data_IF_130415263457
#
_entry.id   IF_130415263457
#
_cell.length_a   1.000
_cell.length_b   1.000
_cell.length_c   1.000
_cell.angle_alpha   90.00
_cell.angle_beta   90.00
_cell.angle_gamma   90.00
#
_symmetry.space_group_name_H-M   'P 1'
#
loop_
_entity.id
_entity.type
_entity.pdbx_description
1 polymer ?
#
# COMPACT_ATOMS: atom_id res chain seq x y z
N UNK A 1 76.87 -4.72 -0.63
CA UNK A 1 75.64 -3.89 -0.87
C UNK A 1 74.61 -5.40 -1.70
N UNK A 2 73.87 -5.52 -1.10
CA UNK A 2 72.53 -6.33 -0.77
C UNK A 2 71.55 -5.98 -0.39
N UNK A 3 70.65 -5.26 -1.72
CA UNK A 3 69.36 -4.98 -2.07
C UNK A 3 68.17 -5.89 -1.30
N UNK A 4 67.98 -7.10 -0.19
CA UNK A 4 66.40 -7.82 -0.24
C UNK A 4 65.39 -6.59 -0.61
N UNK A 5 64.36 -7.64 -1.43
CA UNK A 5 63.27 -6.86 -2.03
C UNK A 5 62.47 -7.38 -0.88
N UNK A 6 61.10 -6.97 -0.57
CA UNK A 6 60.19 -7.41 0.67
C UNK A 6 59.35 -8.39 -0.60
N UNK A 7 58.59 -9.10 0.47
CA UNK A 7 57.59 -10.64 0.08
C UNK A 7 56.63 -9.93 -0.28
N UNK A 8 55.75 -10.44 -1.91
CA UNK A 8 54.46 -10.36 -2.17
C UNK A 8 53.83 -11.04 -1.52
N UNK A 9 52.39 -10.21 -0.55
CA UNK A 9 51.55 -10.65 -0.39
C UNK A 9 50.36 -11.13 -1.32
N UNK A 10 50.38 -12.50 -1.21
CA UNK A 10 49.11 -13.17 -2.20
C UNK A 10 47.75 -12.72 -2.15
N UNK A 11 47.46 -11.93 -2.93
CA UNK A 11 45.69 -11.56 -3.00
C UNK A 11 44.97 -12.59 -3.05
N UNK A 12 44.28 -13.50 -2.30
CA UNK A 12 43.54 -14.46 -2.43
C UNK A 12 42.26 -13.52 -2.86
N UNK A 13 41.92 -13.52 -3.83
CA UNK A 13 40.58 -13.42 -4.55
C UNK A 13 39.21 -14.34 -4.23
N UNK A 14 38.96 -14.53 -3.01
CA UNK A 14 37.45 -14.80 -3.00
C UNK A 14 36.85 -14.63 -4.11
N UNK A 15 36.21 -15.35 -4.73
CA UNK A 15 35.22 -15.91 -5.58
C UNK A 15 34.22 -15.72 -4.88
N UNK A 16 33.60 -14.82 -4.40
CA UNK A 16 32.15 -15.03 -4.59
C UNK A 16 31.45 -15.14 -5.46
N UNK A 17 30.74 -16.57 -6.07
CA UNK A 17 30.21 -17.11 -6.68
C UNK A 17 29.02 -16.69 -6.55
N UNK A 18 28.20 -15.68 -6.92
CA UNK A 18 27.06 -15.26 -7.22
C UNK A 18 26.57 -16.85 -8.13
N UNK A 19 25.84 -17.33 -7.65
CA UNK A 19 24.80 -18.58 -8.24
C UNK A 19 23.79 -17.68 -9.16
N UNK A 20 24.10 -17.12 -10.13
CA UNK A 20 22.49 -16.89 -11.25
C UNK A 20 22.03 -18.50 -11.25
N UNK A 21 20.89 -17.88 -10.26
CA UNK A 21 19.54 -19.22 -10.64
C UNK A 21 19.11 -18.64 -11.51
N UNK A 22 19.20 -19.02 -13.20
CA UNK A 22 18.50 -19.19 -14.30
C UNK A 22 17.05 -19.86 -13.60
N UNK A 23 16.24 -19.08 -13.49
CA UNK A 23 14.81 -20.48 -13.69
C UNK A 23 14.22 -20.82 -14.70
N UNK A 24 14.57 -22.37 -14.95
CA UNK A 24 14.41 -23.27 -15.27
C UNK A 24 12.61 -23.46 -16.09
N UNK A 25 12.35 -23.82 -17.12
CA UNK A 25 11.30 -23.26 -17.62
C UNK A 25 10.30 -24.22 -16.59
N UNK A 26 9.75 -23.83 -15.42
CA UNK A 26 8.93 -24.62 -14.75
C UNK A 26 7.58 -24.68 -14.64
N UNK A 27 7.02 -25.75 -15.05
CA UNK A 27 5.49 -26.28 -15.60
C UNK A 27 4.63 -25.37 -14.18
N UNK A 28 3.79 -24.54 -14.92
CA UNK A 28 2.49 -23.47 -14.36
C UNK A 28 2.76 -23.94 -12.81
N UNK A 29 2.30 -24.59 -11.93
CA UNK A 29 2.07 -24.55 -10.86
C UNK A 29 3.55 -24.39 -9.79
N UNK A 30 4.68 -24.35 -10.34
CA UNK A 30 6.10 -24.46 -10.06
C UNK A 30 6.29 -22.80 -9.79
N UNK A 31 5.68 -22.06 -10.78
CA UNK A 31 6.20 -20.93 -10.85
C UNK A 31 5.85 -19.79 -9.19
N UNK A 32 4.06 -20.30 -8.54
CA UNK A 32 3.46 -19.10 -8.06
C UNK A 32 2.60 -20.64 -6.95
N UNK A 33 3.45 -21.21 -6.13
CA UNK A 33 3.13 -22.39 -5.32
C UNK A 33 2.30 -21.82 -4.32
N UNK A 34 2.25 -20.71 -3.56
CA UNK A 34 1.83 -19.79 -2.92
C UNK A 34 0.82 -18.91 -3.08
N UNK A 35 0.02 -18.70 -2.40
CA UNK A 35 -0.88 -17.84 -2.13
C UNK A 35 0.06 -16.06 -1.51
N UNK A 36 1.04 -16.62 -0.51
CA UNK A 36 1.86 -15.40 0.06
C UNK A 36 3.31 -15.05 -1.39
N UNK A 37 3.92 -13.82 -0.88
CA UNK A 37 5.20 -13.67 -1.66
C UNK A 37 5.52 -12.57 -1.23
N UNK A 38 6.97 -12.92 -1.17
CA UNK A 38 7.84 -11.95 -0.69
C UNK A 38 8.28 -10.61 -1.86
N UNK A 39 7.87 -11.17 -3.10
CA UNK A 39 8.00 -10.41 -4.55
C UNK A 39 10.16 -10.47 -4.45
N UNK A 40 10.48 -11.19 -4.06
CA UNK A 40 11.78 -11.42 -4.00
C UNK A 40 12.28 -11.23 -5.75
N UNK A 41 11.96 -12.14 -6.66
CA UNK A 41 11.98 -12.71 -7.76
C UNK A 41 11.47 -11.93 -8.89
N UNK A 42 11.72 -10.53 -10.12
CA UNK A 42 10.68 -10.30 -10.90
C UNK A 42 10.40 -11.14 -11.99
N UNK A 43 9.16 -10.41 -12.32
CA UNK A 43 8.33 -11.37 -13.52
C UNK A 43 9.27 -11.72 -14.90
N UNK A 44 9.69 -13.24 -15.41
CA UNK A 44 10.10 -13.09 -16.66
C UNK A 44 9.20 -13.40 -17.69
N UNK A 45 8.21 -13.82 -17.37
CA UNK A 45 6.50 -13.97 -18.64
C UNK A 45 6.41 -12.17 -18.97
N UNK A 46 6.06 -12.63 -20.32
CA UNK A 46 5.87 -11.41 -21.58
C UNK A 46 4.06 -11.15 -20.96
N UNK A 47 3.94 -9.94 -20.67
CA UNK A 47 2.32 -9.49 -20.64
C UNK A 47 2.51 -8.42 -21.71
N UNK A 48 0.82 -8.42 -22.20
CA UNK A 48 0.47 -7.60 -22.91
C UNK A 48 0.66 -5.95 -22.04
N UNK A 49 0.67 -4.56 -22.71
CA UNK A 49 0.61 -3.38 -22.05
C UNK A 49 -0.80 -3.24 -21.77
N UNK A 50 -2.25 -3.38 -22.32
CA UNK A 50 -3.00 -3.23 -21.64
C UNK A 50 -3.38 -4.10 -20.55
N UNK A 51 -3.00 -5.22 -20.41
CA UNK A 51 -2.74 -6.11 -18.72
C UNK A 51 -1.26 -5.47 -18.13
N UNK A 52 -0.82 -5.18 -18.48
CA UNK A 52 0.47 -4.29 -17.55
C UNK A 52 -0.26 -2.65 -17.02
N UNK A 53 -1.28 -2.10 -17.34
CA UNK A 53 -2.24 -1.26 -16.86
C UNK A 53 -3.03 -1.55 -15.93
N UNK A 54 -3.76 -2.52 -16.46
CA UNK A 54 -5.18 -2.74 -15.53
C UNK A 54 -5.02 -3.81 -14.50
N UNK A 55 -3.39 -3.96 -14.51
CA UNK A 55 -3.73 -4.96 -13.56
C UNK A 55 -2.63 -4.24 -12.23
N UNK A 56 -2.13 -3.12 -12.64
CA UNK A 56 -1.30 -2.44 -11.86
C UNK A 56 -2.38 -1.19 -11.07
N UNK A 57 -3.46 -0.78 -12.18
CA UNK A 57 -4.56 0.15 -11.49
C UNK A 57 -5.92 -0.85 -10.56
N UNK A 58 -6.19 -2.59 -10.88
CA UNK A 58 -6.87 -3.10 -10.11
C UNK A 58 -5.73 -3.07 -8.73
N UNK A 59 -4.52 -2.85 -8.35
CA UNK A 59 -3.92 -3.45 -7.02
C UNK A 59 -3.84 -1.60 -6.73
N UNK A 60 -3.34 -0.93 -7.54
CA UNK A 60 -4.01 0.64 -7.22
C UNK A 60 -5.10 0.81 -6.47
N UNK A 61 -6.09 0.36 -6.84
CA UNK A 61 -7.59 0.91 -6.21
C UNK A 61 -7.31 0.18 -4.68
N UNK A 62 -7.18 -1.09 -4.38
CA UNK A 62 -6.66 -1.90 -3.18
C UNK A 62 -5.99 -1.34 -2.24
N UNK A 63 -4.49 -0.56 -2.64
CA UNK A 63 -3.61 -0.11 -1.80
C UNK A 63 -4.10 1.34 -1.76
N UNK A 64 -4.59 2.15 -2.33
CA UNK A 64 -5.69 3.45 -2.16
C UNK A 64 -6.57 3.40 -0.62
N UNK A 65 -7.57 2.24 -1.27
CA UNK A 65 -8.70 2.03 -0.02
C UNK A 65 -7.82 2.12 1.42
N UNK A 66 -6.48 1.15 1.27
CA UNK A 66 -5.42 1.00 2.56
C UNK A 66 -5.29 2.33 2.77
N UNK A 67 -4.47 3.32 2.28
CA UNK A 67 -3.98 4.82 2.79
C UNK A 67 -5.41 5.71 2.88
N UNK A 68 -6.70 5.04 2.36
CA UNK A 68 -7.61 6.12 3.09
C UNK A 68 -8.20 5.16 4.42
N UNK A 69 -8.28 4.13 4.69
CA UNK A 69 -8.82 3.53 5.80
C UNK A 69 -7.79 4.15 6.84
N UNK A 70 -6.07 4.02 6.53
CA UNK A 70 -5.16 4.52 7.68
C UNK A 70 -5.35 6.39 7.40
N UNK A 71 -5.88 7.08 7.12
CA UNK A 71 -5.92 8.51 6.88
C UNK A 71 -7.08 8.50 7.83
N UNK A 72 -8.35 8.04 7.60
CA UNK A 72 -9.50 7.96 8.71
C UNK A 72 -9.28 7.40 9.92
N UNK A 73 -8.20 7.11 10.44
CA UNK A 73 -7.74 6.43 11.29
C UNK A 73 -8.44 5.29 11.68
N UNK A 74 -8.92 4.60 10.94
CA UNK A 74 -10.16 3.19 10.53
C UNK A 74 -9.53 1.68 11.99
N UNK A 75 -10.05 1.65 12.07
CA UNK A 75 -9.61 -0.03 13.17
C UNK A 75 -8.94 -0.95 12.16
N UNK A 76 -8.21 -2.01 12.84
CA UNK A 76 -7.76 -3.01 11.65
C UNK A 76 -8.84 -3.97 11.45
N UNK A 77 -10.13 -4.08 12.08
CA UNK A 77 -11.33 -4.55 12.15
C UNK A 77 -12.01 -4.34 10.46
N UNK A 78 -12.45 -3.02 10.47
CA UNK A 78 -12.90 -2.25 9.33
C UNK A 78 -11.47 -2.36 8.10
N UNK A 79 -10.40 -1.75 8.22
CA UNK A 79 -9.65 -1.77 7.55
C UNK A 79 -9.54 -3.45 7.05
N UNK A 80 -9.52 -4.20 7.12
CA UNK A 80 -9.35 -5.57 6.86
C UNK A 80 -10.67 -5.96 6.15
N UNK A 81 -11.77 -5.81 6.56
CA UNK A 81 -13.29 -6.00 5.24
C UNK A 81 -13.34 -5.01 4.14
N UNK A 82 -12.84 -3.55 4.86
CA UNK A 82 -12.59 -3.00 3.32
C UNK A 82 -11.67 -3.32 2.36
N UNK A 83 -10.36 -4.42 2.69
CA UNK A 83 -9.62 -4.79 1.81
C UNK A 83 -10.15 -5.91 1.20
N UNK A 84 -10.76 -6.74 2.16
CA UNK A 84 -11.30 -7.90 1.89
C UNK A 84 -12.71 -7.41 0.59
N UNK A 85 -13.16 -6.55 0.54
CA UNK A 85 -13.94 -6.30 0.00
C UNK A 85 -13.42 -5.91 -1.21
N UNK A 86 -12.68 -4.73 -1.22
CA UNK A 86 -11.52 -4.23 -2.81
C UNK A 86 -11.12 -5.53 -3.20
N UNK A 87 -10.48 -6.73 -2.68
CA UNK A 87 -10.00 -7.84 -3.15
C UNK A 87 -10.76 -8.60 -4.07
N UNK A 88 -12.00 -8.72 -3.35
CA UNK A 88 -12.85 -9.87 -3.90
C UNK A 88 -13.24 -8.95 -5.32
N UNK A 89 -13.63 -7.37 -5.51
CA UNK A 89 -13.52 -6.89 -6.83
C UNK A 89 -12.81 -6.77 -7.71
N UNK A 90 -11.74 -6.28 -7.06
CA UNK A 90 -10.49 -6.11 -8.61
C UNK A 90 -9.20 -7.23 -8.62
N UNK A 91 -9.35 -7.92 -7.76
CA UNK A 91 -8.25 -8.80 -7.51
C UNK A 91 -8.55 -9.91 -6.69
N UNK A 92 -9.62 -11.10 -7.10
CA UNK A 92 -9.58 -11.99 -6.20
C UNK A 92 -8.03 -13.11 -6.12
N UNK A 93 -7.81 -13.29 -4.78
CA UNK A 93 -6.58 -14.33 -4.62
C UNK A 93 -6.74 -15.47 -3.68
N UNK A 94 -7.31 -16.75 -4.24
CA UNK A 94 -7.68 -17.93 -3.50
C UNK A 94 -6.55 -18.65 -2.67
N UNK A 95 -6.97 -18.91 -1.61
CA UNK A 95 -5.68 -20.18 -0.68
C UNK A 95 -6.35 -21.30 -1.62
N UNK A 96 -5.14 -21.99 -1.61
CA UNK A 96 -5.17 -23.73 -2.12
C UNK A 96 -6.27 -24.21 -0.87
N UNK A 97 -6.59 -24.30 0.04
CA UNK A 97 -7.24 -25.04 0.69
C UNK A 97 -8.74 -25.45 0.22
N UNK A 98 -9.34 -23.66 -0.31
CA UNK A 98 -10.35 -23.34 -0.58
C UNK A 98 -11.08 -23.82 -1.95
N UNK A 99 -9.75 -23.81 -2.67
CA UNK A 99 -9.67 -24.65 -3.82
C UNK A 99 -9.90 -25.72 -4.36
N UNK A 100 -8.98 -27.11 -3.03
CA UNK A 100 -9.39 -28.41 -2.77
C UNK A 100 -10.93 -28.59 -2.62
N UNK A 101 -11.14 -28.05 -1.40
CA UNK A 101 -13.07 -27.99 -0.95
C UNK A 101 -14.15 -28.54 -1.75
N UNK A 102 -14.06 -28.38 -3.53
CA UNK A 102 -15.00 -28.06 -4.43
C UNK A 102 -14.98 -29.67 -5.24
N UNK A 103 -15.94 -30.54 -5.82
CA UNK A 103 -15.96 -31.51 -6.76
C UNK A 103 -14.65 -31.85 -7.45
N UNK A 104 -14.47 -33.00 -7.60
CA UNK A 104 -13.59 -34.11 -8.28
C UNK A 104 -13.18 -33.57 -9.53
N UNK A 105 -14.12 -32.65 -10.32
CA UNK A 105 -13.86 -32.85 -11.78
C UNK A 105 -13.77 -31.38 -12.62
N UNK A 106 -13.22 -30.50 -11.65
CA UNK A 106 -12.57 -29.30 -12.29
C UNK A 106 -10.94 -29.18 -11.71
N UNK A 107 -10.16 -30.13 -10.84
CA UNK A 107 -8.87 -29.54 -10.76
C UNK A 107 -8.29 -28.83 -11.66
N UNK A 108 -7.93 -29.13 -13.08
CA UNK A 108 -7.11 -28.52 -13.98
C UNK A 108 -7.56 -27.20 -14.36
N UNK A 109 -8.59 -26.97 -13.81
CA UNK A 109 -9.71 -25.62 -14.64
C UNK A 109 -9.35 -24.91 -13.13
N UNK A 110 -9.25 -24.81 -11.73
CA UNK A 110 -9.37 -24.19 -10.73
C UNK A 110 -7.93 -24.23 -10.52
N UNK A 111 -6.57 -25.24 -11.08
CA UNK A 111 -5.20 -24.69 -11.16
C UNK A 111 -4.93 -23.71 -11.96
N UNK A 112 -5.51 -23.27 -12.93
CA UNK A 112 -5.28 -22.57 -14.09
C UNK A 112 -5.62 -21.40 -13.45
N UNK A 113 -7.10 -21.45 -13.26
CA UNK A 113 -7.48 -19.91 -12.20
C UNK A 113 -6.43 -19.18 -11.04
N UNK A 114 -5.94 -20.08 -10.07
CA UNK A 114 -5.33 -20.07 -9.38
C UNK A 114 -3.73 -19.29 -9.94
N UNK A 115 -3.70 -19.99 -10.90
CA UNK A 115 -2.02 -19.27 -11.15
C UNK A 115 -2.11 -17.76 -11.79
N UNK A 116 -3.32 -17.65 -12.47
CA UNK A 116 -3.63 -16.66 -12.87
C UNK A 116 -3.91 -15.17 -12.15
N UNK A 117 -4.44 -15.78 -10.78
CA UNK A 117 -4.59 -14.76 -9.88
C UNK A 117 -3.38 -14.38 -9.01
N UNK A 118 -2.73 -15.25 -9.31
CA UNK A 118 -1.32 -15.34 -8.64
C UNK A 118 -0.51 -14.57 -9.44
N UNK A 119 -0.16 -15.14 -10.80
CA UNK A 119 0.42 -14.21 -11.86
C UNK A 119 0.17 -12.98 -11.68
N UNK A 120 -1.17 -12.30 -11.42
CA UNK A 120 -1.60 -10.92 -11.64
C UNK A 120 -0.99 -10.07 -10.54
N UNK A 121 -1.29 -10.96 -9.07
CA UNK A 121 -1.02 -10.49 -7.76
C UNK A 121 0.84 -10.11 -7.96
N UNK A 122 1.65 -10.95 -8.51
CA UNK A 122 3.01 -10.80 -8.34
C UNK A 122 3.38 -9.73 -9.37
N UNK A 123 2.86 -9.77 -10.81
CA UNK A 123 3.24 -8.70 -11.92
C UNK A 123 2.18 -7.37 -11.65
N UNK A 124 1.34 -7.26 -10.87
CA UNK A 124 0.50 -5.45 -10.40
C UNK A 124 1.59 -4.87 -9.22
N UNK A 125 2.43 -6.39 -8.15
CA UNK A 125 2.90 -6.04 -7.35
C UNK A 125 4.85 -5.12 -7.85
N UNK A 126 5.11 -5.89 -9.22
CA UNK A 126 6.24 -4.98 -9.77
C UNK A 126 6.34 -3.96 -10.65
N UNK A 127 4.77 -3.78 -10.98
CA UNK A 127 5.05 -2.81 -12.28
C UNK A 127 4.22 -1.49 -11.29
N UNK A 128 3.51 -1.82 -10.14
CA UNK A 128 3.25 -0.58 -9.00
C UNK A 128 4.83 0.10 -8.31
N UNK A 129 5.76 -1.25 -8.10
CA UNK A 129 7.00 -0.73 -7.30
C UNK A 129 7.90 0.29 -8.26
N UNK A 130 7.73 0.28 -9.99
CA UNK A 130 8.30 0.81 -10.60
C UNK A 130 7.76 1.91 -10.92
N UNK A 131 6.58 2.14 -10.60
CA UNK A 131 5.72 3.95 -10.47
C UNK A 131 6.46 4.27 -9.10
N UNK A 132 6.14 3.92 -7.74
CA UNK A 132 6.49 4.59 -6.52
C UNK A 132 7.75 4.89 -6.14
N UNK A 133 8.69 4.08 -7.35
CA UNK A 133 9.67 4.00 -6.49
C UNK A 133 10.70 5.63 -7.17
N UNK A 134 9.91 6.09 -7.73
CA UNK A 134 10.78 7.89 -8.07
C UNK A 134 11.08 8.85 -7.04
N UNK A 135 9.88 9.04 -6.09
CA UNK A 135 9.86 9.82 -5.09
C UNK A 135 10.33 8.72 -3.76
N UNK A 136 10.78 9.78 -2.71
CA UNK A 136 11.02 8.97 -1.20
C UNK A 136 9.81 8.70 -0.80
N UNK A 137 8.34 9.89 -0.82
CA UNK A 137 7.67 10.09 -0.52
C UNK A 137 6.52 8.99 -0.90
N UNK A 138 6.78 8.44 -2.45
CA UNK A 138 5.82 7.70 -2.89
C UNK A 138 6.53 6.09 -2.27
N UNK A 139 7.99 5.65 -2.13
CA UNK A 139 8.06 4.76 -1.62
C UNK A 139 7.73 4.27 -0.12
N UNK A 140 7.60 5.42 0.68
CA UNK A 140 7.03 5.09 2.04
C UNK A 140 6.02 5.09 2.14
N UNK A 141 4.74 5.32 0.97
CA UNK A 141 3.62 5.42 0.82
C UNK A 141 3.45 3.65 0.22
N UNK A 142 3.70 3.33 -0.57
CA UNK A 142 3.86 2.09 -1.36
C UNK A 142 4.57 1.02 0.12
N UNK A 143 5.06 1.07 0.67
CA UNK A 143 5.94 0.54 1.88
C UNK A 143 4.60 0.47 2.81
N UNK A 144 3.54 1.18 3.56
CA UNK A 144 3.18 0.83 4.35
C UNK A 144 1.67 0.12 4.09
N UNK A 145 1.24 0.87 2.70
CA UNK A 145 0.10 -0.12 1.87
C UNK A 145 0.39 -1.14 1.63
N UNK A 146 1.65 -1.77 1.20
CA UNK A 146 2.31 -3.08 0.60
C UNK A 146 1.97 -4.09 1.79
N UNK A 147 2.92 -3.28 3.22
CA UNK A 147 2.95 -3.87 4.54
C UNK A 147 1.57 -4.70 5.01
N UNK A 148 0.49 -3.49 5.09
CA UNK A 148 -0.75 -3.50 5.46
C UNK A 148 -1.66 -4.58 4.42
N UNK A 149 -1.19 -4.66 3.28
CA UNK A 149 -1.45 -5.91 2.28
C UNK A 149 -1.10 -7.54 2.34
N UNK A 150 -0.11 -7.00 2.55
CA UNK A 150 0.43 -8.52 3.25
C UNK A 150 0.10 -9.33 4.42
N UNK A 151 -0.29 -8.15 5.05
CA UNK A 151 -0.20 -8.46 6.57
C UNK A 151 -1.63 -8.64 6.79
N UNK A 152 -2.40 -8.51 6.26
CA UNK A 152 -4.20 -9.44 5.63
C UNK A 152 -4.28 -10.29 4.83
N UNK A 153 -3.38 -10.96 3.77
CA UNK A 153 -2.78 -11.53 3.24
C UNK A 153 -2.63 -13.27 4.47
N UNK A 154 -1.42 -13.07 5.18
CA UNK A 154 -0.93 -13.51 6.49
C UNK A 154 -1.60 -13.83 7.41
N UNK A 155 -2.98 -13.30 7.64
CA UNK A 155 -3.59 -13.21 8.89
C UNK A 155 -5.12 -14.15 7.96
N UNK A 156 -5.26 -13.77 7.02
CA UNK A 156 -6.26 -14.68 5.93
C UNK A 156 -6.05 -16.05 5.43
N UNK A 157 -4.57 -16.31 5.62
CA UNK A 157 -3.93 -17.82 5.28
C UNK A 157 -4.03 -18.83 6.62
N UNK A 158 -4.43 -20.34 5.38
CA UNK A 158 -4.76 -21.54 6.44
C UNK A 158 -3.28 -21.20 7.13
N UNK A 159 -3.32 -22.06 8.12
CA UNK A 159 -2.17 -22.54 9.29
C UNK A 159 -1.46 -22.86 7.90
N UNK A 160 -1.56 -24.34 7.69
CA UNK A 160 -0.62 -25.30 7.26
C UNK A 160 0.05 -24.72 5.73
N UNK A 161 -1.08 -23.60 5.18
CA UNK A 161 -0.28 -23.03 4.33
C UNK A 161 0.58 -22.20 4.46
N UNK A 162 0.14 -20.88 5.46
CA UNK A 162 1.44 -19.98 5.91
C UNK A 162 2.77 -20.67 5.97
N UNK A 163 2.65 -21.85 7.03
CA UNK A 163 3.64 -22.89 7.41
C UNK A 163 4.60 -23.15 6.50
N UNK A 164 4.21 -24.04 5.70
CA UNK A 164 4.93 -24.58 4.12
C UNK A 164 5.44 -23.15 3.36
N UNK A 165 4.56 -21.93 3.76
CA UNK A 165 4.96 -21.29 2.94
C UNK A 165 6.45 -20.01 3.39
N UNK A 166 6.13 -20.37 4.70
CA UNK A 166 7.17 -19.58 6.04
C UNK A 166 8.19 -20.38 5.80
N UNK A 167 8.37 -22.20 5.62
CA UNK A 167 9.59 -22.77 5.51
C UNK A 167 10.05 -23.01 3.98
N UNK A 168 9.19 -22.73 2.96
CA UNK A 168 9.82 -22.21 1.40
C UNK A 168 10.78 -21.25 2.06
N UNK A 169 10.76 -20.44 2.98
CA UNK A 169 12.28 -19.14 2.92
C UNK A 169 12.56 -18.98 3.24
N UNK A 170 14.27 -18.58 2.61
CA UNK A 170 15.61 -18.71 3.35
C UNK A 170 15.03 -17.80 4.47
N UNK A 171 14.75 -17.57 5.26
CA UNK A 171 14.84 -16.78 6.96
C UNK A 171 16.14 -17.15 7.61
N UNK A 172 16.58 -16.14 7.87
CA UNK A 172 18.18 -16.12 8.67
C UNK A 172 18.18 -16.50 10.45
N UNK A 173 16.80 -17.59 11.13
CA UNK A 173 16.54 -17.39 12.03
C UNK A 173 17.06 -18.44 12.85
N UNK A 174 17.57 -18.50 14.23
CA UNK A 174 17.98 -19.38 14.75
C UNK A 174 16.92 -19.81 15.84
N UNK A 175 16.36 -20.91 15.79
CA UNK A 175 15.57 -21.96 16.77
C UNK A 175 16.23 -21.53 18.00
N UNK A 176 15.96 -21.62 19.18
CA UNK A 176 16.43 -21.24 20.47
C UNK A 176 16.47 -22.68 21.13
N UNK A 177 17.70 -23.12 20.97
CA UNK A 177 18.16 -24.80 22.07
C UNK A 177 17.24 -24.93 23.09
N UNK A 178 16.84 -26.14 23.36
CA UNK A 178 16.24 -26.43 24.67
C UNK A 178 16.61 -25.81 25.90
N UNK A 179 18.07 -26.64 26.32
CA UNK A 179 18.92 -25.86 27.42
C UNK A 179 18.70 -24.87 27.08
N UNK A 180 19.48 -23.75 26.58
CA UNK A 180 19.04 -22.46 26.55
C UNK A 180 17.74 -21.75 27.24
N UNK A 181 16.54 -22.02 26.42
CA UNK A 181 15.32 -21.98 27.36
C UNK A 181 14.67 -22.34 28.26
N UNK A 182 15.27 -23.75 29.06
CA UNK A 182 15.40 -23.96 30.59
C UNK A 182 16.41 -23.11 31.17
N UNK A 183 17.40 -22.42 30.58
CA UNK A 183 18.12 -21.76 31.61
C UNK A 183 17.71 -20.12 31.80
N UNK A 184 16.98 -19.76 30.80
CA UNK A 184 15.94 -18.12 30.70
C UNK A 184 14.57 -18.31 30.84
N UNK A 185 14.35 -19.21 31.42
CA UNK A 185 12.97 -19.54 31.93
C UNK A 185 11.90 -18.48 32.76
N UNK A 186 12.99 -18.55 33.57
CA UNK A 186 12.01 -16.92 34.44
C UNK A 186 12.10 -16.55 33.89
N UNK A 187 13.22 -15.50 33.34
CA UNK A 187 13.63 -14.27 32.23
C UNK A 187 12.18 -14.45 31.21
N UNK A 188 11.68 -15.65 30.84
CA UNK A 188 10.94 -15.61 29.38
C UNK A 188 9.41 -15.48 30.12
N UNK A 189 9.16 -16.13 31.41
CA UNK A 189 7.91 -16.15 31.89
C UNK A 189 7.83 -14.82 32.27
N UNK A 190 9.03 -14.04 33.06
CA UNK A 190 8.58 -12.65 33.15
C UNK A 190 8.23 -11.83 32.30
N UNK A 191 8.63 -11.94 30.97
CA UNK A 191 8.11 -10.91 29.51
C UNK A 191 6.92 -11.87 28.78
N UNK A 192 6.60 -12.58 29.38
CA UNK A 192 5.64 -13.33 28.94
C UNK A 192 4.60 -14.06 30.14
N UNK A 193 3.64 -13.45 30.71
CA UNK A 193 3.45 -13.83 32.14
C UNK A 193 1.84 -14.63 31.33
N UNK A 194 1.58 -14.01 30.20
CA UNK A 194 0.25 -15.03 29.90
C UNK A 194 0.55 -16.57 29.40
N UNK A 195 1.80 -16.62 29.43
CA UNK A 195 2.09 -18.31 29.15
C UNK A 195 2.22 -19.11 30.20
N UNK A 196 2.68 -18.52 31.12
CA UNK A 196 2.69 -18.47 32.81
C UNK A 196 3.87 -20.86 32.46
N UNK A 197 3.44 -21.91 33.11
CA UNK A 197 3.93 -22.76 32.21
C UNK A 197 4.37 -23.28 31.28
N UNK A 198 3.22 -22.99 30.43
CA UNK A 198 3.73 -23.54 28.51
C UNK A 198 4.80 -22.60 28.02
N UNK A 199 5.64 -21.74 28.74
CA UNK A 199 7.01 -21.39 28.21
C UNK A 199 7.77 -22.65 28.21
N UNK A 200 7.54 -23.33 28.85
CA UNK A 200 9.19 -24.47 28.32
C UNK A 200 8.00 -25.62 26.87
N UNK A 201 7.13 -25.49 26.84
CA UNK A 201 6.13 -26.56 25.59
C UNK A 201 6.34 -25.05 24.01
N UNK A 202 6.44 -23.80 24.37
CA UNK A 202 6.71 -22.90 23.05
C UNK A 202 7.91 -22.61 22.40
N UNK A 203 8.06 -22.65 21.40
CA UNK A 203 9.15 -22.98 20.62
C UNK A 203 9.26 -20.92 20.25
N UNK A 204 11.16 -21.01 20.24
CA UNK A 204 11.65 -19.22 20.35
C UNK A 204 12.61 -19.17 19.27
N UNK A 205 12.37 -18.40 18.48
CA UNK A 205 13.32 -17.96 17.66
C UNK A 205 13.77 -16.61 17.63
N UNK A 206 15.50 -16.94 17.73
CA UNK A 206 16.59 -15.83 18.01
C UNK A 206 16.63 -14.84 16.90
N UNK A 207 16.74 -13.57 16.65
CA UNK A 207 17.11 -12.79 15.88
C UNK A 207 17.65 -11.10 16.50
N UNK A 208 18.61 -10.75 15.25
CA UNK A 208 19.05 -9.84 15.96
C UNK A 208 18.10 -8.42 16.64
N UNK A 209 18.04 -7.67 17.75
CA UNK A 209 16.99 -6.93 18.27
C UNK A 209 16.82 -5.94 17.75
N UNK A 210 17.41 -5.41 16.49
CA UNK A 210 17.07 -4.42 16.12
C UNK A 210 16.20 -4.63 14.55
N UNK A 211 16.26 -5.99 14.38
CA UNK A 211 15.07 -6.53 13.15
C UNK A 211 13.59 -6.37 13.77
N UNK A 212 13.38 -6.57 15.01
CA UNK A 212 11.97 -6.12 15.65
C UNK A 212 11.74 -5.22 16.77
N UNK A 213 12.16 -4.01 16.22
CA UNK A 213 11.75 -2.66 17.23
C UNK A 213 10.29 -2.50 17.71
N UNK A 214 9.52 -2.73 17.14
CA UNK A 214 7.99 -2.76 17.73
C UNK A 214 7.65 -3.96 18.99
N UNK A 215 8.71 -5.21 18.66
CA UNK A 215 8.32 -6.26 19.56
C UNK A 215 9.02 -5.74 20.87
N UNK A 216 10.14 -5.31 20.63
CA UNK A 216 10.89 -4.80 22.05
C UNK A 216 10.88 -3.35 22.60
N UNK A 217 9.71 -2.23 21.67
CA UNK A 217 8.85 -1.28 22.02
C UNK A 217 8.30 -1.40 23.35
N UNK A 218 6.95 -2.63 22.23
CA UNK A 218 6.14 -3.38 22.96
C UNK A 218 5.98 -4.55 24.27
N UNK A 219 7.82 -4.56 24.64
CA UNK A 219 8.44 -5.61 25.66
C UNK A 219 7.44 -6.96 25.36
N UNK A 220 7.32 -7.22 24.20
CA UNK A 220 6.84 -8.76 23.50
C UNK A 220 8.03 -9.64 23.48
N UNK A 221 9.45 -8.89 23.74
CA UNK A 221 10.32 -10.12 23.41
C UNK A 221 11.39 -9.79 24.48
N UNK A 222 12.35 -11.36 25.18
CA UNK A 222 13.10 -10.69 25.93
C UNK A 222 14.48 -10.87 25.07
N UNK A 223 14.89 -9.83 25.31
CA UNK A 223 16.39 -9.42 25.30
C UNK A 223 17.61 -10.01 25.55
N UNK A 224 18.56 -10.75 25.13
CA UNK A 224 20.12 -11.48 25.64
C UNK A 224 20.89 -11.24 24.55
N UNK A 225 22.29 -10.68 24.97
CA UNK A 225 23.08 -10.41 24.68
C UNK A 225 23.16 -9.64 22.80
N UNK A 226 22.15 -8.54 22.74
CA UNK A 226 22.25 -8.50 20.99
C UNK A 226 21.36 -8.82 20.57
N UNK A 227 20.59 -10.32 20.97
CA UNK A 227 19.36 -11.23 20.61
C UNK A 227 18.08 -10.97 20.87
N UNK A 228 17.13 -10.77 19.83
CA UNK A 228 15.25 -10.79 20.76
C UNK A 228 15.32 -12.82 20.63
N UNK A 229 14.80 -13.02 21.60
CA UNK A 229 14.02 -14.07 21.32
C UNK A 229 12.37 -14.36 21.42
N UNK A 230 11.71 -14.69 20.31
CA UNK A 230 10.77 -13.77 19.22
C UNK A 230 9.54 -15.59 20.19
N UNK A 231 8.55 -15.67 20.95
CA UNK A 231 7.70 -17.17 20.57
C UNK A 231 7.21 -17.07 19.44
N UNK A 232 7.12 -18.35 18.52
CA UNK A 232 6.21 -19.02 17.27
C UNK A 232 5.06 -17.88 17.00
N UNK A 233 4.28 -17.87 18.41
CA UNK A 233 3.04 -17.38 18.16
C UNK A 233 3.20 -15.40 18.00
N UNK A 234 4.09 -14.81 17.80
CA UNK A 234 4.21 -13.38 17.57
C UNK A 234 5.21 -13.44 15.97
N UNK A 235 5.53 -14.49 15.37
CA UNK A 235 6.14 -15.22 14.68
C UNK A 235 5.63 -13.87 13.14
N UNK A 236 4.77 -14.10 13.50
CA UNK A 236 3.51 -13.23 12.20
C UNK A 236 4.05 -11.84 12.27
N UNK A 237 4.87 -11.25 13.23
CA UNK A 237 5.50 -9.82 13.03
C UNK A 237 6.98 -9.74 12.95
N UNK A 238 7.45 -10.64 12.93
CA UNK A 238 8.89 -10.76 12.42
C UNK A 238 8.97 -11.19 10.87
N UNK A 239 7.94 -12.29 10.42
CA UNK A 239 7.57 -11.95 8.53
C UNK A 239 7.21 -10.64 8.20
N UNK A 240 6.64 -9.80 8.56
CA UNK A 240 5.89 -8.44 8.38
C UNK A 240 7.50 -7.71 8.55
N UNK A 241 8.12 -7.69 9.65
CA UNK A 241 9.14 -6.70 9.84
C UNK A 241 10.61 -7.27 8.34
N UNK A 242 10.58 -8.69 8.46
CA UNK A 242 11.66 -8.81 7.15
C UNK A 242 10.84 -8.64 5.56
N UNK A 243 9.69 -8.67 5.26
CA UNK A 243 8.98 -8.21 4.20
C UNK A 243 9.13 -6.75 4.04
N UNK A 244 8.97 -6.05 4.95
CA UNK A 244 8.89 -4.65 5.17
C UNK A 244 10.76 -4.45 4.82
N UNK A 245 11.21 -4.49 5.39
CA UNK A 245 13.07 -4.58 5.09
C UNK A 245 13.25 -4.97 3.79
N UNK A 246 13.04 -5.95 3.09
CA UNK A 246 13.16 -6.66 1.97
C UNK A 246 12.90 -5.64 0.74
N UNK A 247 11.20 -5.29 1.07
CA UNK A 247 10.71 -3.97 0.68
C UNK A 247 11.45 -2.82 -0.07
N UNK A 248 11.33 -2.13 0.86
CA UNK A 248 12.35 -0.79 1.39
C UNK A 248 13.96 -1.07 0.46
N UNK A 249 14.89 -1.96 0.44
CA UNK A 249 15.98 -2.49 -0.29
C UNK A 249 15.76 -2.90 -1.61
N UNK A 250 14.52 -3.40 -2.12
CA UNK A 250 14.19 -3.01 -3.41
C UNK A 250 13.59 -2.12 -3.93
N UNK A 251 13.16 -1.33 -3.60
CA UNK A 251 12.83 0.09 -4.04
C UNK A 251 13.69 0.86 -4.07
N UNK A 252 15.24 1.42 -2.89
CA UNK A 252 16.09 1.71 -3.21
C UNK A 252 16.96 1.32 -4.31
N UNK A 253 17.01 -0.41 -5.03
CA UNK A 253 17.39 -0.72 -6.02
C UNK A 253 17.02 -0.44 -7.28
N UNK A 254 15.33 -0.51 -7.42
CA UNK A 254 14.74 -0.02 -8.34
C UNK A 254 14.64 1.62 -8.40
N UNK A 255 14.43 2.14 -7.66
CA UNK A 255 15.26 3.86 -7.48
C UNK A 255 16.16 3.78 -8.55
N UNK A 256 16.79 3.53 -7.97
CA UNK A 256 18.74 3.24 -8.75
C UNK A 256 18.90 3.12 -10.07
N UNK A 257 18.09 2.10 -10.23
CA UNK A 257 17.65 1.42 -11.70
C UNK A 257 16.91 2.08 -13.12
N UNK A 258 15.66 3.80 -11.98
CA UNK A 258 15.08 3.71 -12.78
C UNK A 258 15.54 4.43 -14.21
N UNK A 259 16.93 5.09 -14.21
CA UNK A 259 17.59 6.39 -15.09
C UNK A 259 17.56 5.75 -16.39
N UNK A 260 17.77 4.33 -16.31
CA UNK A 260 18.05 3.51 -17.27
C UNK A 260 16.73 2.74 -18.12
N UNK A 261 15.80 2.97 -17.41
CA UNK A 261 14.32 2.37 -17.83
C UNK A 261 13.44 3.75 -18.56
N UNK A 262 13.81 5.02 -19.04
CA UNK A 262 13.68 6.20 -18.59
C UNK A 262 14.39 6.17 -20.35
N UNK A 263 14.39 4.93 -21.34
CA UNK A 263 15.22 5.15 -22.43
C UNK A 263 13.92 4.05 -23.12
N UNK A 264 13.02 3.66 -22.67
CA UNK A 264 11.62 3.13 -23.22
C UNK A 264 10.01 3.74 -22.71
N UNK A 265 9.99 5.03 -24.23
CA UNK A 265 9.32 6.27 -24.41
C UNK A 265 7.78 5.21 -23.97
N UNK A 266 7.51 4.01 -24.21
CA UNK A 266 6.12 3.87 -24.06
C UNK A 266 5.36 3.01 -22.44
N UNK A 267 6.64 3.23 -22.12
CA UNK A 267 6.76 2.78 -20.20
C UNK A 267 6.23 4.24 -19.25
N UNK A 268 6.84 4.37 -19.73
CA UNK A 268 6.89 6.26 -19.04
C UNK A 268 5.60 6.73 -18.90
N UNK A 269 4.66 6.79 -20.00
CA UNK A 269 3.45 7.65 -19.29
C UNK A 269 2.62 6.86 -18.83
N UNK A 270 2.38 5.40 -18.64
CA UNK A 270 2.14 4.74 -18.02
C UNK A 270 2.02 4.31 -16.46
N UNK A 271 3.48 4.69 -16.36
CA UNK A 271 4.10 4.49 -15.11
C UNK A 271 3.65 6.46 -14.40
N UNK A 272 3.69 7.16 -15.19
CA UNK A 272 3.21 8.55 -14.65
C UNK A 272 1.55 8.59 -14.14
N UNK A 273 1.02 8.16 -15.40
CA UNK A 273 -0.51 7.96 -15.03
C UNK A 273 -0.77 7.21 -13.60
N UNK A 274 -0.15 6.22 -13.37
CA UNK A 274 -0.34 5.42 -12.11
C UNK A 274 0.10 6.14 -10.90
N UNK A 275 1.28 6.86 -10.94
CA UNK A 275 1.71 7.68 -9.65
C UNK A 275 1.01 8.96 -9.50
N UNK A 276 0.55 9.56 -10.83
CA UNK A 276 -0.36 10.74 -10.48
C UNK A 276 -1.73 10.05 -9.84
N UNK A 277 -1.87 9.31 -10.66
CA UNK A 277 -3.49 8.10 -10.05
C UNK A 277 -3.69 8.26 -8.38
N UNK A 278 -2.24 7.31 -8.06
CA UNK A 278 -2.67 7.69 -6.52
C UNK A 278 -2.38 8.92 -6.04
N UNK A 279 -2.19 10.16 -6.36
CA UNK A 279 -2.21 11.13 -6.02
C UNK A 279 -3.51 11.81 -6.47
N UNK A 280 -4.14 11.32 -7.28
CA UNK A 280 -5.62 12.75 -7.76
C UNK A 280 -6.63 11.15 -7.14
N UNK A 281 -6.84 10.06 -6.45
CA UNK A 281 -7.17 8.97 -6.24
C UNK A 281 -8.03 9.29 -5.05
N UNK A 282 -7.59 10.05 -3.74
CA UNK A 282 -7.81 10.27 -3.23
C UNK A 282 -8.65 11.47 -2.85
N UNK A 283 -8.91 12.11 -4.03
CA UNK A 283 -9.87 13.40 -4.47
C UNK A 283 -10.83 13.21 -5.07
N UNK A 284 -11.06 12.10 -5.88
CA UNK A 284 -12.29 12.01 -7.08
C UNK A 284 -13.02 11.00 -6.47
N UNK A 285 -12.93 9.71 -6.00
CA UNK A 285 -13.64 8.45 -5.06
C UNK A 285 -13.61 8.79 -4.15
N UNK A 286 -13.73 9.90 -3.26
CA UNK A 286 -14.27 10.71 -2.10
C UNK A 286 -15.49 11.42 -2.22
N UNK A 287 -15.16 12.21 -3.71
CA UNK A 287 -16.50 13.35 -3.94
C UNK A 287 -17.45 12.52 -4.63
N UNK A 288 -17.44 11.65 -5.08
CA UNK A 288 -18.70 10.37 -5.41
C UNK A 288 -19.15 9.52 -4.47
N UNK A 289 -18.22 8.60 -3.39
CA UNK A 289 -18.60 8.03 -2.40
C UNK A 289 -19.22 8.76 -1.10
N UNK A 290 -18.58 9.97 -1.04
CA UNK A 290 -19.69 10.79 0.15
C UNK A 290 -21.00 11.20 0.45
N UNK A 291 -21.54 10.93 -1.07
CA UNK A 291 -22.83 11.12 -1.49
C UNK A 291 -23.50 10.07 -1.88
N UNK A 292 -23.40 9.04 -1.46
CA UNK A 292 -24.33 7.47 -1.47
C UNK A 292 -25.35 8.19 -0.27
N UNK A 293 -26.72 7.83 -1.17
CA UNK A 293 -27.64 7.98 -0.24
C UNK A 293 -27.71 6.36 0.49
N UNK A 294 -28.46 6.19 1.59
CA UNK A 294 -28.77 4.69 2.35
C UNK A 294 -29.48 4.23 1.07
N UNK A 295 -30.07 4.61 -0.15
CA UNK A 295 -31.05 4.09 -1.53
C UNK A 295 -29.98 3.54 -2.21
N UNK A 296 -29.30 4.08 -2.08
CA UNK A 296 -27.68 3.54 -3.32
C UNK A 296 -28.03 4.14 -4.43
N UNK A 297 -28.41 5.33 -4.74
CA UNK A 297 -28.02 6.13 -5.49
C UNK A 297 -27.39 6.99 -5.40
N UNK A 298 -26.69 8.20 -6.25
CA UNK A 298 -25.27 9.06 -6.29
C UNK A 298 -26.11 10.32 -6.01
N UNK A 299 -26.53 10.74 -4.69
CA UNK A 299 -26.06 12.28 -4.30
C UNK A 299 -25.54 13.29 -5.03
N UNK A 300 -26.21 13.60 -6.10
CA UNK A 300 -25.04 15.03 -6.25
C UNK A 300 -25.50 16.44 -5.82
N UNK A 301 -24.55 16.59 -5.55
CA UNK A 301 -24.19 17.73 -4.39
C UNK A 301 -24.36 18.89 -5.43
N UNK A 302 -26.02 19.59 -4.45
CA UNK A 302 -27.12 20.33 -5.01
C UNK A 302 -26.27 21.93 -4.37
N UNK A 303 -26.94 23.12 -5.06
CA UNK A 303 -26.26 24.99 -4.35
C UNK A 303 -26.97 24.58 -2.97
N UNK A 304 -27.95 24.03 -2.77
CA UNK A 304 -28.95 24.49 -1.79
C UNK A 304 -28.31 23.41 -0.40
N UNK A 305 -27.51 22.40 -0.74
CA UNK A 305 -27.06 21.48 -0.14
C UNK A 305 -25.37 22.55 0.79
N UNK A 306 -24.86 23.37 0.05
CA UNK A 306 -23.32 23.69 0.35
C UNK A 306 -23.26 24.25 1.54
N UNK A 307 -24.34 25.22 1.61
CA UNK A 307 -24.25 26.05 3.43
C UNK A 307 -24.33 25.15 4.25
N UNK A 308 -25.56 24.76 4.52
CA UNK A 308 -25.22 23.26 5.55
C UNK A 308 -24.50 22.32 5.89
N UNK A 309 -23.93 21.80 4.46
CA UNK A 309 -23.09 20.71 4.72
C UNK A 309 -21.52 21.93 4.81
N UNK A 310 -21.27 22.88 4.64
CA UNK A 310 -20.06 24.11 4.98
C UNK A 310 -20.01 24.01 6.09
N UNK A 311 -21.06 24.60 6.75
CA UNK A 311 -21.67 24.75 8.14
C UNK A 311 -20.88 23.72 9.27
N UNK A 312 -21.43 22.37 8.86
CA UNK A 312 -20.92 21.39 9.51
C UNK A 312 -19.68 20.34 9.42
N UNK A 313 -19.17 20.58 8.62
CA UNK A 313 -18.42 19.78 8.31
C UNK A 313 -16.75 20.58 7.48
N UNK A 314 -16.86 21.49 6.86
CA UNK A 314 -15.68 22.01 6.36
C UNK A 314 -14.85 22.53 7.62
N UNK A 315 -13.53 23.01 6.97
CA UNK A 315 -12.29 23.16 7.76
C UNK A 315 -12.74 24.87 8.01
N UNK A 316 -12.36 25.46 9.37
CA UNK A 316 -12.62 26.57 9.69
C UNK A 316 -12.25 27.85 8.79
N UNK A 317 -11.63 28.05 7.74
CA UNK A 317 -11.13 28.73 6.65
C UNK A 317 -12.09 29.06 5.76
N UNK A 318 -12.54 27.34 5.27
CA UNK A 318 -13.62 27.55 4.38
C UNK A 318 -15.24 27.97 5.24
N UNK A 319 -15.40 27.85 6.40
CA UNK A 319 -16.53 27.80 7.02
C UNK A 319 -16.77 29.84 7.43
N UNK A 320 -15.65 30.44 7.26
CA UNK A 320 -15.45 32.11 7.68
C UNK A 320 -15.57 32.51 6.13
N UNK A 321 -15.04 31.63 4.96
CA UNK A 321 -15.00 32.00 3.42
C UNK A 321 -17.11 32.34 3.72
N UNK A 322 -17.26 31.24 3.99
CA UNK A 322 -19.10 30.78 3.85
C UNK A 322 -19.98 31.72 4.63
N UNK A 323 -18.92 32.12 5.77
CA UNK A 323 -19.70 33.10 6.82
C UNK A 323 -19.83 34.67 6.29
N UNK A 324 -18.62 35.06 5.74
CA UNK A 324 -18.37 36.43 4.67
C UNK A 324 -19.54 36.23 3.72
N UNK A 325 -19.30 35.52 3.10
CA UNK A 325 -20.41 35.32 1.81
C UNK A 325 -21.72 35.80 1.55
N UNK A 326 -22.10 34.78 2.90
CA UNK A 326 -23.56 34.88 3.61
C UNK A 326 -24.13 36.29 4.01
N UNK A 327 -22.79 37.00 4.69
CA UNK A 327 -22.79 38.70 5.48
C UNK A 327 -22.52 39.63 4.90
N UNK A 328 -21.81 39.87 3.35
CA UNK A 328 -21.33 40.49 2.72
C UNK A 328 -22.14 40.57 1.21
N UNK A 329 -22.23 39.21 1.11
CA UNK A 329 -22.76 38.77 -0.67
C UNK A 329 -21.61 39.49 -1.25
N UNK A 330 -20.49 39.24 -1.06
CA UNK A 330 -18.96 39.39 -1.69
C UNK A 330 -18.14 38.82 -1.44
N UNK A 331 -16.81 38.36 -1.78
CA UNK A 331 -15.51 38.19 -1.75
C UNK A 331 -14.54 38.44 -2.43
N UNK A 332 -13.31 38.62 -2.52
CA UNK A 332 -12.29 39.32 -3.08
C UNK A 332 -11.37 38.02 -3.95
N UNK A 333 -11.44 38.27 -5.12
CA UNK A 333 -10.88 37.69 -6.09
C UNK A 333 -10.09 36.38 -5.13
N UNK A 334 -9.29 36.21 -4.53
CA UNK A 334 -8.32 34.98 -4.13
C UNK A 334 -9.12 34.38 -3.19
N UNK A 335 -10.17 35.21 -2.60
CA UNK A 335 -10.62 34.41 -1.58
C UNK A 335 -12.02 33.20 -2.35
N UNK A 336 -12.77 33.58 -3.38
CA UNK A 336 -13.36 33.36 -4.87
C UNK A 336 -12.81 32.44 -5.05
N UNK A 337 -11.38 32.48 -5.68
CA UNK A 337 -10.93 31.31 -6.80
C UNK A 337 -10.41 30.27 -5.37
N UNK A 338 -10.68 30.37 -4.11
CA UNK A 338 -9.67 29.35 -3.22
C UNK A 338 -10.99 28.64 -2.87
N UNK A 339 -11.95 29.31 -2.65
CA UNK A 339 -13.60 28.73 -2.06
C UNK A 339 -14.24 27.59 -3.10
N UNK A 340 -13.84 28.01 -4.59
CA UNK A 340 -14.62 28.23 -5.56
C UNK A 340 -13.65 26.61 -6.08
N UNK A 341 -12.55 26.28 -5.85
CA UNK A 341 -11.85 25.21 -6.12
C UNK A 341 -12.12 24.23 -4.87
N UNK A 342 -11.94 24.19 -3.80
CA UNK A 342 -13.03 23.67 -2.25
C UNK A 342 -13.99 22.97 -2.89
N UNK A 343 -15.22 23.77 -3.34
CA UNK A 343 -16.49 23.54 -3.97
C UNK A 343 -16.70 22.65 -4.99
N UNK A 344 -15.30 22.64 -5.92
CA UNK A 344 -15.39 21.85 -7.15
C UNK A 344 -14.62 20.52 -6.57
N UNK A 345 -13.79 20.54 -5.84
CA UNK A 345 -13.11 19.35 -4.51
C UNK A 345 -14.10 18.44 -4.08
N UNK A 346 -15.30 19.23 -4.06
CA UNK A 346 -16.01 18.39 -3.15
C UNK A 346 -17.28 17.46 -4.11
N UNK A 347 -17.00 18.17 -5.17
CA UNK A 347 -17.88 17.65 -6.55
C UNK A 347 -18.98 18.35 -6.95
N UNK A 348 -19.22 19.48 -6.47
CA UNK A 348 -20.01 20.55 -6.84
C UNK A 348 -20.41 20.37 -8.16
N UNK A 349 -20.98 19.89 -9.38
CA UNK A 349 -21.34 20.14 -10.52
C UNK A 349 -21.63 21.78 -10.86
N UNK A 350 -20.83 21.92 -12.15
CA UNK A 350 -20.41 23.27 -13.14
C UNK A 350 -22.08 24.15 -12.80
N UNK A 351 -22.76 23.16 -13.51
CA UNK A 351 -24.18 24.78 -13.16
C UNK A 351 -24.52 24.77 -11.96
N UNK A 352 -24.54 23.53 -10.84
CA UNK A 352 -25.25 23.66 -9.26
C UNK A 352 -23.99 24.75 -8.98
N UNK A 353 -22.84 25.18 -9.63
CA UNK A 353 -21.75 26.12 -8.93
C UNK A 353 -21.97 27.34 -9.38
N UNK A 354 -22.70 27.59 -10.63
CA UNK A 354 -23.03 28.47 -11.32
C UNK A 354 -24.42 29.40 -10.20
N UNK A 355 -25.27 28.21 -10.02
CA UNK A 355 -26.40 28.51 -9.60
C UNK A 355 -26.32 29.07 -8.19
N UNK A 356 -25.11 28.24 -7.39
CA UNK A 356 -24.97 28.82 -6.14
C UNK A 356 -24.10 30.01 -5.97
N UNK A 357 -23.34 30.50 -6.81
CA UNK A 357 -22.52 31.88 -6.64
C UNK A 357 -23.63 32.88 -7.26
N UNK A 358 -24.51 32.55 -8.37
CA UNK A 358 -25.81 33.39 -8.61
C UNK A 358 -26.35 34.23 -7.23
N UNK A 359 -26.82 32.89 -6.80
CA UNK A 359 -27.60 33.04 -5.42
C UNK A 359 -26.52 33.87 -4.39
N UNK A 360 -25.75 33.59 -4.72
CA UNK A 360 -24.63 34.16 -3.39
C UNK A 360 -24.67 35.24 -3.20
N UNK A 361 -24.02 36.04 -4.96
CA UNK A 361 -23.81 37.69 -5.32
C UNK A 361 -25.37 38.05 -5.60
N UNK A 362 -26.07 38.07 -4.60
CA UNK A 362 -27.94 38.37 -4.95
C UNK A 362 -27.73 40.09 -5.03
N UNK A 363 -26.91 40.60 -4.75
CA UNK A 363 -26.56 42.47 -4.97
C UNK A 363 -26.01 42.83 -6.56
N UNK A 364 -25.57 41.53 -7.15
CA UNK A 364 -25.11 42.00 -8.24
C UNK A 364 -25.90 41.78 -9.16
N UNK A 365 -25.85 42.60 -10.37
CA UNK A 365 -26.55 42.44 -11.57
C UNK A 365 -26.06 41.29 -12.78
N UNK A 366 -27.16 40.70 -13.30
CA UNK A 366 -26.58 39.98 -14.21
C UNK A 366 -25.42 39.80 -15.30
N UNK A 367 -26.00 41.37 -15.96
CA UNK A 367 -24.49 41.72 -17.05
C UNK A 367 -23.08 41.58 -15.89
N UNK A 368 -23.29 42.10 -15.07
CA UNK A 368 -21.90 42.06 -14.30
C UNK A 368 -21.62 40.61 -13.78
N UNK A 369 -22.47 39.98 -13.56
CA UNK A 369 -22.22 38.26 -12.97
C UNK A 369 -21.59 37.51 -14.09
N UNK A 370 -22.41 37.81 -15.37
CA UNK A 370 -21.40 37.57 -16.67
C UNK A 370 -20.14 37.46 -17.14
N UNK A 371 -19.83 38.72 -16.59
CA UNK A 371 -18.59 38.79 -16.81
C UNK A 371 -17.38 38.31 -15.56
N UNK A 372 -17.60 38.32 -14.31
CA UNK A 372 -17.14 38.15 -13.09
C UNK A 372 -16.77 36.40 -13.83
N UNK A 373 -14.65 36.55 -13.22
CA UNK A 373 -14.30 35.49 -13.91
C UNK A 373 -14.63 33.89 -12.86
N UNK A 374 -15.57 34.04 -12.22
CA UNK A 374 -16.36 32.77 -11.40
C UNK A 374 -16.65 31.65 -12.20
N UNK A 375 -17.34 32.11 -13.45
CA UNK A 375 -18.02 31.24 -14.13
C UNK A 375 -16.67 30.39 -15.30
N UNK A 376 -15.64 31.33 -15.74
CA UNK A 376 -14.26 30.52 -16.06
C UNK A 376 -13.48 29.33 -15.52
N UNK A 377 -13.38 30.17 -13.90
CA UNK A 377 -12.59 29.68 -13.13
C UNK A 377 -13.24 28.33 -12.81
N UNK A 378 -14.08 27.83 -12.43
CA UNK A 378 -14.71 26.72 -12.80
C UNK A 378 -14.35 25.25 -13.64
N UNK A 379 -14.40 26.06 -15.31
CA UNK A 379 -14.17 25.17 -15.83
C UNK A 379 -12.60 25.02 -17.01
N UNK A 380 -11.70 25.93 -16.10
CA UNK A 380 -10.51 26.11 -16.75
C UNK A 380 -9.10 25.94 -16.45
N UNK A 381 -9.84 25.70 -14.88
CA UNK A 381 -8.29 25.10 -14.35
C UNK A 381 -8.72 23.84 -14.34
N UNK A 382 -7.44 23.40 -14.76
CA UNK A 382 -7.41 21.69 -14.55
C UNK A 382 -6.16 22.14 -13.51
N UNK A 383 -6.99 20.74 -12.15
CA UNK A 383 -6.37 20.59 -10.73
C UNK A 383 -4.97 20.39 -10.55
N UNK A 384 -4.31 20.14 -11.61
CA UNK A 384 -2.96 19.83 -11.83
C UNK A 384 -1.73 20.92 -11.84
N UNK A 385 -2.73 22.39 -12.00
CA UNK A 385 -1.64 23.69 -11.83
C UNK A 385 -1.12 24.74 -10.96
N UNK A 386 -1.55 23.67 -9.77
CA UNK A 386 -1.38 24.93 -8.66
C UNK A 386 -0.13 23.88 -7.65
N UNK A 387 0.94 24.07 -8.16
CA UNK A 387 2.02 23.15 -7.08
C UNK A 387 2.80 24.50 -7.24
#
# INVERSE_FOLDING_TARGET
>A
MFRTAPPSLGAEHGKSAQVAHHPSKASGLSAYPYRLNMYAVPPVQDITVDEFEQWALDRLHILSEIENASARNQSWAETKMAIEKRMNEYMPLRSNAVAQSGSMTTSTAKTKELLAERRKDHISHFVLRLAFSRSEELRRRFVHAECTLFRWKLETEHLAEREAFLHSQDFVWRMVPPEDQHRFREQLAAVHPRLGSSVESESFVQVPWYRVPDLVEKRKVFVHKGTAWIPTREQASLVLAEFQGRLQTQLELTARALPRLDEDDRLMPVLEHLSMGSMLGMSNEYATSALVSTDGEALTLTADMVVPLVREHAPLCMRHLQSVLSTTHHLRHYSRLQYNLFLKELGLPVEEALLFWRRSFSTMSDDKFAKEPVSYTHLTLPTSDLV
#
